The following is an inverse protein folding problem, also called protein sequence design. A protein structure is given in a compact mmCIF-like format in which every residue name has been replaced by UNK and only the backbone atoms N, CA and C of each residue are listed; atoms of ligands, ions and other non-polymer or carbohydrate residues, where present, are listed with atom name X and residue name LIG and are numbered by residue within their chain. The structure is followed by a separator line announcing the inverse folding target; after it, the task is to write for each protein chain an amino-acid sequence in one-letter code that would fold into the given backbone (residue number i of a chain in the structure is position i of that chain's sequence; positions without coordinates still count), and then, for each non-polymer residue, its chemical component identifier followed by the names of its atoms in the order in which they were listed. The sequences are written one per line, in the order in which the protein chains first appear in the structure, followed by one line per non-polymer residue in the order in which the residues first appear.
data_IF_157103208377
#
_entry.id   IF_157103208377
#
_cell.length_a   1.000
_cell.length_b   1.000
_cell.length_c   1.000
_cell.angle_alpha   90.00
_cell.angle_beta   90.00
_cell.angle_gamma   90.00
#
_symmetry.space_group_name_H-M   'P 1'
#
loop_
_entity.id
_entity.type
_entity.pdbx_description
1 polymer ?
#
# COMPACT_ATOMS: atom_id res chain seq x y z
N UNK A 1 -14.76 2.24 15.29
CA UNK A 1 -13.96 0.59 14.71
C UNK A 1 -13.12 1.05 13.60
N UNK A 2 -12.12 0.62 13.68
CA UNK A 2 -11.18 0.85 12.43
C UNK A 2 -11.06 -0.78 11.77
N UNK A 3 -10.62 -0.67 10.25
CA UNK A 3 -10.73 -2.10 9.47
C UNK A 3 -9.47 -1.95 9.11
N UNK A 4 -8.51 -3.19 8.39
CA UNK A 4 -7.86 -3.19 7.70
C UNK A 4 -8.36 -4.72 6.45
N UNK A 5 -8.57 -4.13 5.29
CA UNK A 5 -8.34 -5.68 4.49
C UNK A 5 -7.36 -5.41 3.55
N UNK A 6 -6.84 -7.16 3.80
CA UNK A 6 -5.98 -7.30 2.94
C UNK A 6 -6.43 -7.85 1.67
N UNK A 7 -6.16 -7.32 0.51
CA UNK A 7 -5.65 -8.10 -0.84
C UNK A 7 -3.67 -8.32 -0.56
N UNK A 8 -3.55 -9.33 -1.11
CA UNK A 8 -2.00 -9.72 -1.84
C UNK A 8 -1.19 -8.43 -1.53
N UNK A 9 -0.01 -8.01 -0.85
CA UNK A 9 1.15 -7.22 -1.33
C UNK A 9 1.61 -7.30 -0.49
N UNK A 10 2.95 -7.21 -0.60
CA UNK A 10 4.08 -6.20 -0.11
C UNK A 10 4.47 -4.86 -0.94
N UNK A 11 5.49 -4.23 -0.43
CA UNK A 11 6.36 -3.02 -1.37
C UNK A 11 7.13 -3.19 -2.66
N UNK A 12 6.64 -2.77 -3.76
CA UNK A 12 8.26 -3.25 -4.90
C UNK A 12 8.26 -1.99 -5.38
N UNK A 13 9.53 -1.62 -5.59
CA UNK A 13 9.64 -0.45 -6.46
C UNK A 13 9.49 -0.92 -7.93
N UNK A 14 8.53 0.81 -8.54
CA UNK A 14 8.74 0.86 -10.04
C UNK A 14 10.14 0.42 -10.56
N UNK A 15 9.41 -0.55 -11.87
CA UNK A 15 9.98 -0.52 -13.13
C UNK A 15 9.09 -0.43 -14.88
N UNK A 16 8.92 0.51 -14.99
CA UNK A 16 7.96 0.42 -16.28
C UNK A 16 8.04 -0.75 -17.65
N UNK A 17 7.76 -1.67 -18.32
CA UNK A 17 7.31 -1.47 -19.50
C UNK A 17 6.11 -2.71 -19.91
N UNK A 18 5.67 -2.32 -20.72
CA UNK A 18 4.22 -2.48 -22.04
C UNK A 18 4.06 -4.15 -21.82
N UNK A 19 2.30 -4.44 -21.91
CA UNK A 19 1.44 -5.19 -22.36
C UNK A 19 1.85 -6.69 -22.69
N UNK A 20 1.22 -7.73 -22.31
CA UNK A 20 0.92 -8.79 -22.48
C UNK A 20 -0.68 -8.77 -22.01
N UNK A 21 -0.96 -9.90 -22.76
CA UNK A 21 -2.81 -10.10 -22.37
C UNK A 21 -2.92 -11.33 -20.85
N UNK A 22 -3.52 -10.89 -20.06
CA UNK A 22 -4.02 -11.75 -18.69
C UNK A 22 -4.77 -13.33 -18.96
N UNK A 23 -4.11 -14.10 -18.35
CA UNK A 23 -5.12 -15.57 -18.21
C UNK A 23 -6.09 -15.41 -16.81
N UNK A 24 -7.06 -16.02 -16.60
CA UNK A 24 -7.96 -15.50 -15.88
C UNK A 24 -8.06 -16.14 -15.17
N UNK A 25 -8.37 -15.52 -13.46
CA UNK A 25 -8.80 -16.02 -12.46
C UNK A 25 -7.90 -16.06 -11.13
N UNK A 26 -7.47 -14.95 -10.02
CA UNK A 26 -6.77 -15.15 -8.56
C UNK A 26 -6.98 -15.01 -7.55
N UNK A 27 -7.88 -13.89 -7.11
CA UNK A 27 -8.19 -12.55 -6.04
C UNK A 27 -6.78 -11.32 -7.02
N UNK A 28 -5.29 -11.64 -6.74
CA UNK A 28 -4.73 -10.87 -7.90
C UNK A 28 -3.66 -12.21 -8.73
N UNK A 29 -3.60 -11.79 -9.80
CA UNK A 29 -2.30 -12.56 -10.60
C UNK A 29 -1.14 -12.28 -10.23
N UNK A 30 -0.17 -13.36 -10.24
CA UNK A 30 1.04 -13.31 -9.39
C UNK A 30 2.13 -11.61 -9.56
N UNK A 31 2.75 -11.39 -8.59
CA UNK A 31 2.71 -10.16 -8.05
C UNK A 31 4.39 -10.22 -9.10
N UNK A 32 4.31 -11.34 -9.53
CA UNK A 32 5.55 -11.58 -10.31
C UNK A 32 5.35 -10.91 -11.79
N UNK A 33 4.14 -10.91 -12.28
CA UNK A 33 3.87 -10.05 -13.39
C UNK A 33 3.47 -8.55 -13.22
N UNK A 34 3.97 -7.57 -13.74
CA UNK A 34 3.76 -6.29 -13.47
C UNK A 34 2.29 -5.75 -13.87
N UNK A 35 1.91 -6.64 -14.48
CA UNK A 35 -0.17 -6.01 -14.81
C UNK A 35 -0.87 -7.06 -13.76
N UNK A 36 -0.71 -7.49 -12.37
CA UNK A 36 -0.97 -7.61 -11.50
C UNK A 36 -2.62 -7.25 -10.98
N UNK A 37 -3.49 -7.92 -10.50
CA UNK A 37 -4.84 -7.32 -10.98
C UNK A 37 -6.29 -7.89 -10.02
N UNK A 38 -6.55 -7.55 -9.40
CA UNK A 38 -7.90 -8.09 -8.58
C UNK A 38 -8.84 -9.04 -9.87
N UNK A 39 -8.81 -9.85 -9.21
CA UNK A 39 -9.50 -11.26 -9.85
C UNK A 39 -11.51 -11.08 -9.00
N UNK A 40 -12.16 -12.18 -10.04
CA UNK A 40 -13.45 -12.23 -9.78
C UNK A 40 -13.52 -13.01 -8.61
N UNK A 41 -12.77 -14.15 -8.45
CA UNK A 41 -12.43 -14.84 -6.84
C UNK A 41 -12.59 -13.52 -5.80
N UNK A 42 -11.51 -12.77 -5.62
CA UNK A 42 -11.19 -11.74 -4.53
C UNK A 42 -11.65 -10.35 -4.43
N UNK A 43 -12.96 -10.10 -5.48
CA UNK A 43 -13.88 -9.31 -5.41
C UNK A 43 -14.96 -9.92 -4.47
N UNK A 44 -15.21 -11.68 -4.99
CA UNK A 44 -16.06 -12.05 -3.99
C UNK A 44 -15.85 -12.53 -2.69
N UNK A 45 -14.95 -12.52 -2.28
CA UNK A 45 -13.94 -12.79 -1.18
C UNK A 45 -14.15 -11.38 -0.20
N UNK A 46 -13.67 -10.46 -0.99
CA UNK A 46 -13.65 -8.91 -0.11
C UNK A 46 -15.43 -8.56 0.06
N UNK A 47 -15.95 -8.74 -0.82
CA UNK A 47 -18.14 -9.06 -1.06
C UNK A 47 -18.10 -9.59 0.36
N UNK A 48 -18.03 -10.42 0.35
CA UNK A 48 -18.38 -11.73 1.81
C UNK A 48 -17.88 -11.41 2.83
N UNK A 49 -16.17 -10.43 2.68
CA UNK A 49 -15.72 -9.79 3.79
C UNK A 49 -16.68 -8.49 4.47
N UNK A 50 -17.12 -7.92 3.34
CA UNK A 50 -17.94 -6.63 3.52
C UNK A 50 -19.29 -7.28 4.38
N UNK A 51 -20.18 -8.02 4.28
CA UNK A 51 -21.41 -8.53 4.10
C UNK A 51 -21.20 -8.82 5.49
N UNK A 52 -19.95 -10.08 5.81
CA UNK A 52 -19.90 -10.21 7.22
C UNK A 52 -19.46 -9.20 8.38
N UNK A 53 -19.09 -7.79 8.09
CA UNK A 53 -19.27 -6.62 8.95
C UNK A 53 -20.85 -5.82 8.29
N UNK A 54 -21.49 -6.33 7.62
CA UNK A 54 -22.56 -5.58 8.05
C UNK A 54 -23.57 -6.29 8.37
N UNK A 55 -23.38 -7.73 8.67
CA UNK A 55 -24.40 -8.61 9.22
C UNK A 55 -24.16 -8.35 10.99
N UNK A 56 -22.94 -7.92 11.13
CA UNK A 56 -22.03 -7.56 12.30
C UNK A 56 -22.10 -6.27 13.18
N UNK A 57 -22.45 -5.26 12.35
CA UNK A 57 -22.07 -4.17 12.51
C UNK A 57 -23.23 -3.30 12.58
N UNK A 58 -23.56 -3.63 11.05
CA UNK A 58 -24.92 -2.45 10.64
C UNK A 58 -26.55 -2.87 10.93
N UNK A 59 -26.51 -4.08 10.63
CA UNK A 59 -27.53 -5.12 10.53
C UNK A 59 -28.74 -4.53 12.32
N UNK A 60 -29.94 -4.40 11.77
CA UNK A 60 -30.76 -3.84 12.61
C UNK A 60 -30.71 -4.76 14.33
N UNK A 61 -30.62 -6.27 13.85
CA UNK A 61 -30.96 -6.99 15.17
C UNK A 61 -29.61 -7.42 15.55
N UNK A 62 -28.40 -6.94 14.88
CA UNK A 62 -27.32 -7.00 15.45
C UNK A 62 -27.13 -6.91 17.32
N UNK A 63 -26.59 -7.97 18.14
CA UNK A 63 -26.16 -7.57 19.28
C UNK A 63 -24.64 -6.50 19.20
N UNK A 64 -23.97 -6.56 18.08
CA UNK A 64 -22.83 -5.61 18.00
C UNK A 64 -23.03 -4.46 17.04
N UNK A 65 -24.24 -4.35 16.86
CA UNK A 65 -24.84 -2.77 16.18
C UNK A 65 -24.02 -1.83 16.42
N UNK A 66 -22.43 -1.08 15.52
CA UNK A 66 -22.10 0.54 15.87
C UNK A 66 -23.42 1.28 16.23
N UNK A 67 -23.73 1.93 17.16
CA UNK A 67 -24.48 2.71 18.04
C UNK A 67 -24.66 4.03 16.89
N UNK A 68 -25.84 4.09 16.39
CA UNK A 68 -26.07 5.19 15.60
C UNK A 68 -25.37 5.04 14.28
N UNK A 69 -25.01 3.82 13.34
CA UNK A 69 -24.69 3.78 12.36
C UNK A 69 -26.09 3.94 11.47
N UNK A 70 -25.95 4.12 10.26
CA UNK A 70 -26.54 4.24 8.93
C UNK A 70 -27.03 2.95 8.50
N UNK A 71 -27.98 2.67 7.76
CA UNK A 71 -28.02 1.78 6.89
C UNK A 71 -27.84 2.12 5.34
N UNK A 72 -27.67 3.79 5.42
CA UNK A 72 -27.61 4.59 4.00
C UNK A 72 -25.94 4.61 3.90
N UNK A 73 -25.19 4.65 3.23
CA UNK A 73 -23.73 4.95 3.53
C UNK A 73 -23.19 6.67 3.47
N UNK A 74 -22.69 6.91 3.91
CA UNK A 74 -22.24 8.34 4.52
C UNK A 74 -20.56 8.31 4.79
N UNK A 75 -19.74 9.03 3.52
CA UNK A 75 -18.32 9.22 3.43
C UNK A 75 -17.97 9.47 4.89
N UNK A 76 -18.60 10.37 5.80
CA UNK A 76 -18.44 10.91 7.32
C UNK A 76 -18.24 9.91 8.31
N UNK A 77 -19.33 9.24 8.18
CA UNK A 77 -19.46 7.84 8.92
C UNK A 77 -18.55 6.68 8.74
N UNK A 78 -17.97 6.69 7.39
CA UNK A 78 -17.34 5.42 6.98
C UNK A 78 -16.49 6.05 6.25
N UNK A 79 -15.27 6.50 6.83
CA UNK A 79 -14.23 7.10 5.77
C UNK A 79 -13.80 6.18 5.51
N UNK A 80 -13.17 5.89 4.21
CA UNK A 80 -12.23 4.71 3.39
C UNK A 80 -10.96 5.06 2.90
N UNK A 81 -9.82 4.64 2.64
CA UNK A 81 -8.78 4.82 2.57
C UNK A 81 -8.27 4.00 1.77
N UNK A 82 -7.59 4.06 0.66
CA UNK A 82 -6.95 2.97 0.14
C UNK A 82 -5.50 3.58 -0.33
N UNK A 83 -3.85 2.78 -0.78
CA UNK A 83 -2.95 3.33 -1.65
C UNK A 83 -3.49 3.76 -3.00
N UNK A 84 -2.98 4.51 -3.76
CA UNK A 84 -3.27 4.42 -5.16
C UNK A 84 -3.17 3.61 -6.38
N UNK A 85 -3.51 2.18 -6.13
CA UNK A 85 -3.27 0.79 -6.68
C UNK A 85 -4.48 0.30 -6.95
N UNK A 86 -5.00 0.01 -8.34
CA UNK A 86 -6.07 -0.58 -8.82
C UNK A 86 -6.55 -1.64 -7.85
N UNK A 87 -5.71 -2.99 -7.49
CA UNK A 87 -6.01 -3.55 -6.75
C UNK A 87 -6.58 -2.93 -5.24
N UNK A 88 -5.96 -2.37 -4.52
CA UNK A 88 -5.97 -2.06 -3.32
C UNK A 88 -7.47 -1.11 -3.11
N UNK A 89 -7.52 -0.22 -3.98
CA UNK A 89 -8.86 0.68 -3.88
C UNK A 89 -9.86 -0.84 -4.38
N UNK A 90 -9.97 -1.52 -5.44
CA UNK A 90 -11.24 -2.29 -6.04
C UNK A 90 -11.43 -3.79 -5.09
N UNK A 91 -10.23 -3.33 -4.41
CA UNK A 91 -10.60 -4.10 -2.83
C UNK A 91 -11.40 -3.76 -1.56
N UNK A 92 -11.26 -2.33 -1.46
CA UNK A 92 -11.69 -1.57 -0.14
C UNK A 92 -13.30 -1.21 -1.30
N UNK A 93 -13.29 -1.22 -2.62
CA UNK A 93 -14.96 -1.33 -2.87
C UNK A 93 -15.63 -2.46 -2.92
N UNK A 94 -15.32 -3.21 -3.51
CA UNK A 94 -15.79 -4.94 -3.04
C UNK A 94 -16.44 -4.98 -1.17
N UNK A 95 -15.31 -4.76 -0.64
CA UNK A 95 -15.72 -5.02 1.02
C UNK A 95 -16.60 -3.60 1.42
N UNK A 96 -16.43 -2.80 0.31
CA UNK A 96 -17.54 -1.20 1.01
C UNK A 96 -19.17 -2.01 0.47
N UNK A 97 -19.09 -2.68 -0.94
CA UNK A 97 -20.55 -3.12 -1.77
C UNK A 97 -20.87 -4.40 -0.77
N UNK A 98 -20.29 -4.83 0.04
CA UNK A 98 -20.98 -6.28 0.81
C UNK A 98 -21.16 -5.32 2.29
N UNK A 99 -20.17 -4.60 2.78
CA UNK A 99 -20.65 -4.06 3.91
C UNK A 99 -22.07 -2.41 3.59
N UNK A 100 -22.24 -2.01 2.19
CA UNK A 100 -23.66 -1.24 2.05
C UNK A 100 -24.18 -1.91 0.92
N UNK A 101 -24.63 -2.41 1.36
CA UNK A 101 -25.71 -3.89 -0.07
C UNK A 101 -27.18 -2.54 -0.67
N UNK A 102 -27.11 -2.53 -1.75
CA UNK A 102 -27.89 -1.65 -2.32
C UNK A 102 -29.68 -1.44 -1.47
N UNK A 103 -29.56 -0.07 -1.16
CA UNK A 103 -30.88 0.21 -0.73
C UNK A 103 -32.22 0.46 -1.54
N UNK A 104 -33.34 -0.12 -0.53
CA UNK A 104 -34.54 0.13 -1.12
C UNK A 104 -35.26 1.50 -1.84
N UNK A 105 -34.13 2.81 -1.43
CA UNK A 105 -34.24 3.97 -1.18
C UNK A 105 -34.48 4.25 -2.63
N UNK A 106 -35.49 5.40 -2.94
CA UNK A 106 -36.13 6.43 -4.20
C UNK A 106 -36.35 7.65 -3.99
N UNK A 107 -35.81 8.46 -5.01
CA UNK A 107 -36.11 9.94 -5.10
C UNK A 107 -37.44 9.82 -5.89
N UNK A 108 -38.29 10.82 -5.12
CA UNK A 108 -39.64 10.82 -6.04
C UNK A 108 -38.55 12.21 -7.14
N UNK A 109 -39.51 11.90 -7.88
CA UNK A 109 -39.16 13.26 -8.92
C UNK A 109 -40.56 14.34 -9.20
N UNK A 110 -40.60 15.25 -10.04
CA UNK A 110 -41.52 16.31 -9.93
C UNK A 110 -42.61 15.38 -10.66
N UNK A 111 -42.72 14.71 -11.46
CA UNK A 111 -43.95 13.97 -12.37
C UNK A 111 -44.57 13.17 -11.12
N UNK A 112 -44.15 12.76 -10.49
CA UNK A 112 -44.67 11.61 -9.57
C UNK A 112 -44.11 10.36 -9.36
N UNK A 113 -43.23 10.05 -10.31
CA UNK A 113 -42.34 8.74 -10.42
C UNK A 113 -41.07 8.85 -9.15
N UNK A 114 -40.90 7.72 -8.63
CA UNK A 114 -40.11 6.98 -7.92
C UNK A 114 -38.51 6.52 -8.51
N UNK A 115 -37.46 6.87 -9.11
CA UNK A 115 -36.82 6.51 -9.26
C UNK A 115 -35.64 6.01 -8.47
N UNK A 116 -34.68 4.63 -8.57
CA UNK A 116 -34.08 4.36 -7.59
C UNK A 116 -32.82 4.48 -8.34
N UNK A 117 -31.77 4.39 -7.34
CA UNK A 117 -30.56 4.54 -8.05
C UNK A 117 -30.13 2.58 -9.27
N UNK A 118 -29.25 2.76 -10.11
CA UNK A 118 -28.59 1.67 -10.72
C UNK A 118 -28.47 0.77 -10.18
N UNK A 119 -28.30 -0.67 -10.61
CA UNK A 119 -27.28 -1.67 -10.55
C UNK A 119 -28.68 -2.48 -8.96
N UNK A 120 -29.83 -1.90 -9.51
CA UNK A 120 -30.77 -2.31 -8.20
C UNK A 120 -30.46 -1.57 -7.10
N UNK A 121 -30.40 -0.53 -6.77
CA UNK A 121 -30.27 0.31 -5.88
C UNK A 121 -29.08 0.62 -5.03
N UNK A 122 -28.27 0.25 -6.15
CA UNK A 122 -26.50 0.78 -5.60
C UNK A 122 -26.34 1.61 -4.84
N UNK A 123 -25.51 1.24 -3.16
CA UNK A 123 -25.38 2.72 -2.74
C UNK A 123 -23.86 3.28 -3.52
N UNK A 124 -23.74 4.07 -3.70
CA UNK A 124 -22.30 4.96 -4.37
C UNK A 124 -21.40 5.14 -2.94
N UNK A 125 -20.70 4.17 -2.73
CA UNK A 125 -19.62 4.35 -1.69
C UNK A 125 -18.23 4.47 -2.40
N UNK A 126 -17.13 5.09 -1.71
CA UNK A 126 -16.32 5.87 -2.05
C UNK A 126 -15.01 5.78 -1.36
N UNK A 127 -13.85 5.39 -1.99
CA UNK A 127 -12.84 4.96 -1.43
C UNK A 127 -11.81 6.27 -1.64
N UNK A 128 -10.97 6.99 -0.89
CA UNK A 128 -9.97 7.77 -0.83
C UNK A 128 -8.41 7.52 -1.44
N UNK A 129 -8.02 7.34 -2.50
CA UNK A 129 -6.60 6.95 -3.14
C UNK A 129 -5.64 7.70 -2.50
N UNK A 130 -4.80 7.13 -1.85
CA UNK A 130 -3.56 7.97 -1.49
C UNK A 130 -2.52 7.67 -2.41
N UNK A 131 -2.29 9.13 -3.77
CA UNK A 131 -1.48 9.38 -3.94
C UNK A 131 0.42 8.75 -3.81
N UNK A 132 0.89 8.33 -4.74
CA UNK A 132 2.30 7.70 -4.08
C UNK A 132 3.37 9.60 -3.65
N UNK A 133 3.08 9.95 -4.20
CA UNK A 133 3.16 11.86 -4.00
C UNK A 133 2.41 12.40 -2.83
N UNK A 134 1.86 11.81 -2.39
CA UNK A 134 0.94 12.51 -1.02
C UNK A 134 1.82 12.28 0.11
N UNK A 135 1.58 13.21 1.15
CA UNK A 135 2.79 12.81 2.33
C UNK A 135 1.51 11.65 3.26
N UNK A 136 0.79 11.65 3.21
CA UNK A 136 -0.99 10.67 3.56
C UNK A 136 -0.05 9.39 3.51
N UNK A 137 0.59 9.27 2.18
CA UNK A 137 0.59 7.70 1.78
C UNK A 137 1.57 7.00 3.09
N UNK A 138 2.29 7.41 3.52
CA UNK A 138 3.37 7.13 5.16
C UNK A 138 2.66 6.20 5.76
N UNK A 139 1.14 6.46 6.15
CA UNK A 139 0.57 5.99 6.91
C UNK A 139 -0.43 4.68 6.65
N UNK A 140 -0.38 4.39 5.03
CA UNK A 140 -0.33 3.01 4.45
C UNK A 140 0.90 2.62 4.06
N UNK A 141 1.62 2.96 3.25
CA UNK A 141 2.48 2.85 2.64
C UNK A 141 3.80 3.15 3.49
N UNK A 142 4.37 2.71 4.61
CA UNK A 142 5.23 3.41 5.53
C UNK A 142 6.83 3.15 4.93
N UNK A 143 6.67 1.77 4.00
CA UNK A 143 7.76 1.15 3.70
C UNK A 143 7.99 1.61 2.35
N UNK A 144 7.48 2.40 1.68
CA UNK A 144 7.49 2.60 -0.05
C UNK A 144 8.38 3.74 0.80
N UNK A 145 9.71 4.01 -0.91
CA UNK A 145 10.44 5.28 -0.76
C UNK A 145 11.21 5.48 0.67
N UNK A 146 11.10 4.45 1.81
CA UNK A 146 12.04 4.18 2.65
C UNK A 146 13.42 3.84 2.17
N UNK A 147 14.86 3.99 2.06
CA UNK A 147 15.68 3.74 2.33
C UNK A 147 16.14 2.99 3.11
N UNK A 148 15.99 3.34 4.38
CA UNK A 148 16.24 3.00 5.49
C UNK A 148 15.82 1.83 5.70
N UNK A 149 14.25 1.71 5.48
CA UNK A 149 13.44 -0.25 5.89
C UNK A 149 14.43 -0.80 4.17
N UNK A 150 14.37 -0.57 3.31
CA UNK A 150 15.22 -1.45 2.32
C UNK A 150 17.05 -1.45 2.60
N UNK A 151 17.62 -0.74 3.08
CA UNK A 151 18.94 -1.50 3.87
C UNK A 151 18.69 -2.39 4.78
N UNK A 152 17.59 -2.32 6.38
CA UNK A 152 17.68 -3.15 6.71
C UNK A 152 17.24 -4.40 6.57
N UNK A 153 15.96 -4.15 5.97
CA UNK A 153 15.53 -5.68 5.35
C UNK A 153 16.58 -6.35 4.38
N UNK A 154 17.43 -5.85 3.70
CA UNK A 154 18.50 -6.39 3.03
C UNK A 154 19.19 -7.25 3.74
N UNK A 155 19.90 -6.65 5.04
CA UNK A 155 20.63 -7.32 6.13
C UNK A 155 19.98 -8.81 6.45
N UNK A 156 18.94 -8.68 6.30
CA UNK A 156 18.38 -10.16 6.94
C UNK A 156 18.79 -11.53 6.07
N UNK A 157 19.72 -11.18 4.43
CA UNK A 157 20.38 -12.13 3.53
C UNK A 157 21.91 -12.43 4.16
N UNK A 158 21.94 -11.97 5.04
CA UNK A 158 23.50 -11.48 5.80
C UNK A 158 23.29 -13.13 7.00
N UNK A 159 21.90 -12.70 7.33
CA UNK A 159 22.03 -13.55 8.67
C UNK A 159 22.22 -15.26 8.66
N UNK A 160 22.83 -15.82 9.79
CA UNK A 160 23.26 -17.12 9.91
C UNK A 160 22.21 -17.89 9.31
N UNK A 161 20.57 -17.59 10.01
CA UNK A 161 19.45 -18.04 10.17
C UNK A 161 18.92 -17.92 8.49
N UNK A 162 19.25 -17.38 7.61
CA UNK A 162 19.12 -16.94 6.30
C UNK A 162 19.58 -17.91 5.30
N UNK A 163 21.13 -18.20 5.79
CA UNK A 163 22.13 -19.09 5.28
C UNK A 163 22.04 -20.55 5.50
N UNK A 164 21.61 -20.30 6.61
CA UNK A 164 20.71 -22.00 6.97
C UNK A 164 19.54 -22.63 6.37
N UNK A 165 18.60 -21.38 6.45
CA UNK A 165 17.31 -21.93 5.33
C UNK A 165 17.33 -22.12 4.16
N UNK A 166 18.42 -21.01 3.08
CA UNK A 166 18.94 -21.01 1.97
C UNK A 166 19.62 -22.34 1.55
N UNK A 167 20.93 -22.94 2.44
CA UNK A 167 21.26 -24.28 2.41
C UNK A 167 20.14 -25.59 2.60
N UNK A 168 19.43 -25.72 3.53
CA UNK A 168 18.58 -26.90 4.06
C UNK A 168 17.42 -26.91 3.36
N UNK A 169 17.13 -25.84 2.83
CA UNK A 169 16.21 -26.07 1.63
C UNK A 169 16.14 -25.94 0.33
N UNK A 170 17.39 -26.24 0.24
CA UNK A 170 18.10 -25.85 -1.23
C UNK A 170 17.42 -27.38 -2.50
N UNK A 171 17.60 -28.58 -2.28
CA UNK A 171 16.80 -29.66 -2.62
C UNK A 171 15.24 -29.40 -2.52
N UNK A 172 14.60 -28.86 -1.89
CA UNK A 172 13.39 -28.78 -1.37
C UNK A 172 12.74 -27.43 -3.05
N UNK A 173 13.42 -26.45 -3.36
CA UNK A 173 13.22 -25.45 -4.00
C UNK A 173 13.77 -25.88 -5.54
N UNK A 174 14.44 -26.96 -5.87
CA UNK A 174 15.12 -27.40 -7.03
C UNK A 174 14.05 -27.97 -7.19
N UNK A 175 13.33 -28.70 -6.60
CA UNK A 175 12.35 -29.60 -7.08
C UNK A 175 11.09 -28.81 -7.51
N UNK A 176 11.44 -27.78 -8.15
CA UNK A 176 9.85 -26.95 -8.80
C UNK A 176 10.32 -26.56 -9.92
N UNK A 177 11.43 -27.21 -10.40
CA UNK A 177 12.06 -26.51 -11.85
C UNK A 177 10.95 -26.71 -12.88
N UNK A 178 10.21 -27.67 -12.76
CA UNK A 178 9.14 -27.74 -14.28
C UNK A 178 7.72 -27.34 -14.05
N UNK A 179 7.74 -26.79 -12.42
CA UNK A 179 6.65 -26.10 -12.51
C UNK A 179 6.30 -24.61 -12.44
N UNK A 180 7.53 -24.03 -12.57
CA UNK A 180 8.34 -23.08 -13.03
C UNK A 180 8.36 -22.41 -13.97
N UNK A 181 8.36 -23.77 -14.98
CA UNK A 181 9.19 -23.74 -16.49
C UNK A 181 8.50 -22.72 -17.32
N UNK A 182 8.98 -21.99 -17.87
CA UNK A 182 8.06 -20.70 -18.86
C UNK A 182 7.50 -19.66 -17.82
N UNK A 183 8.12 -19.60 -16.60
CA UNK A 183 8.55 -17.75 -16.09
C UNK A 183 10.20 -17.10 -16.46
N UNK A 184 9.15 -16.09 -17.15
CA UNK A 184 10.49 -15.37 -17.98
C UNK A 184 12.00 -15.34 -17.53
N UNK A 185 12.07 -15.29 -16.13
CA UNK A 185 13.49 -14.97 -15.66
C UNK A 185 14.16 -15.77 -14.03
N UNK A 186 13.02 -17.34 -14.15
CA UNK A 186 13.36 -18.26 -13.39
C UNK A 186 14.43 -19.00 -14.67
N UNK A 187 15.40 -18.74 -15.49
CA UNK A 187 15.94 -19.12 -16.14
C UNK A 187 16.89 -20.08 -15.83
N UNK A 188 17.89 -19.60 -14.51
CA UNK A 188 18.67 -20.59 -13.88
C UNK A 188 18.39 -21.06 -12.75
N UNK A 189 17.73 -22.25 -12.22
CA UNK A 189 17.36 -23.16 -11.33
C UNK A 189 18.23 -22.73 -10.47
N UNK A 190 19.30 -22.96 -10.29
CA UNK A 190 20.83 -22.93 -9.48
C UNK A 190 20.51 -21.33 -8.48
N UNK A 191 20.55 -20.68 -9.12
CA UNK A 191 20.23 -19.38 -8.31
C UNK A 191 18.56 -18.93 -8.27
N UNK A 192 17.92 -19.35 -9.02
CA UNK A 192 16.62 -18.85 -9.07
C UNK A 192 15.54 -19.52 -7.90
N UNK A 193 15.75 -20.64 -7.89
CA UNK A 193 15.10 -21.68 -6.87
C UNK A 193 15.69 -21.91 -5.97
N UNK A 194 15.67 -20.97 -5.07
CA UNK A 194 15.91 -21.19 -3.25
C UNK A 194 15.20 -20.23 -2.35
N UNK A 195 15.67 -20.19 -1.49
CA UNK A 195 14.93 -19.32 0.00
C UNK A 195 15.02 -18.05 -0.59
N UNK A 196 16.12 -17.63 -1.27
CA UNK A 196 15.93 -15.79 -1.64
C UNK A 196 14.85 -15.55 -2.42
N UNK A 197 13.98 -16.25 -2.82
CA UNK A 197 12.58 -16.12 -3.55
C UNK A 197 11.85 -16.72 -2.87
N UNK A 198 11.66 -17.16 -1.67
CA UNK A 198 10.98 -17.88 -1.12
C UNK A 198 9.14 -17.32 -1.10
N UNK A 199 8.98 -15.78 -0.72
CA UNK A 199 8.07 -15.37 -1.21
C UNK A 199 7.37 -15.73 -2.49
N UNK A 200 8.58 -15.46 -4.06
CA UNK A 200 7.71 -15.25 -5.15
C UNK A 200 7.69 -16.51 -5.74
N UNK A 201 8.23 -17.53 -5.35
CA UNK A 201 8.62 -19.00 -6.04
C UNK A 201 6.94 -19.44 -4.92
N UNK A 202 6.86 -19.15 -3.77
CA UNK A 202 5.27 -19.57 -3.48
C UNK A 202 4.34 -18.85 -3.93
N UNK A 203 4.07 -17.35 -4.15
CA UNK A 203 2.88 -16.91 -4.82
C UNK A 203 2.41 -17.29 -6.30
N UNK A 204 3.64 -17.82 -6.21
CA UNK A 204 3.95 -18.49 -8.20
C UNK A 204 2.80 -19.67 -8.31
N UNK A 205 3.26 -20.19 -7.41
CA UNK A 205 3.07 -21.99 -7.33
C UNK A 205 1.43 -21.95 -6.53
N UNK A 206 1.26 -21.20 -5.78
CA UNK A 206 -0.01 -20.92 -4.87
C UNK A 206 -1.36 -20.09 -5.90
N UNK A 207 -1.16 -18.85 -6.67
CA UNK A 207 -1.49 -18.78 -7.89
C UNK A 207 -2.16 -19.57 -9.04
N UNK A 208 -0.74 -20.98 -9.12
CA UNK A 208 -1.33 -21.58 -10.08
C UNK A 208 -1.76 -22.88 -9.93
N UNK A 209 -1.83 -22.83 -8.59
CA UNK A 209 -2.99 -24.66 -7.98
C UNK A 209 -3.96 -24.00 -7.97
N UNK A 210 -4.66 -21.77 -7.72
CA UNK A 210 -5.96 -22.25 -7.65
C UNK A 210 -6.81 -21.87 -8.89
N UNK A 211 -5.76 -21.91 -9.80
CA UNK A 211 -6.60 -21.10 -11.23
C UNK A 211 -5.89 -21.88 -12.61
N UNK A 212 -4.63 -22.07 -12.30
CA UNK A 212 -4.64 -23.21 -13.57
C UNK A 212 -4.83 -24.12 -13.63
N UNK A 213 -5.98 -25.46 -13.83
CA UNK A 213 -6.30 -26.77 -13.79
C UNK A 213 -5.53 -27.70 -14.67
N UNK A 214 -4.43 -27.11 -15.12
CA UNK A 214 -2.71 -28.11 -15.64
C UNK A 214 -2.33 -27.67 -14.84
N UNK A 215 -2.15 -26.90 -14.17
CA UNK A 215 -0.73 -26.74 -12.85
C UNK A 215 -1.29 -27.31 -11.67
N UNK A 216 -2.15 -27.32 -11.53
CA UNK A 216 -3.15 -27.69 -9.99
C UNK A 216 -2.25 -29.37 -9.57
N UNK A 217 -1.82 -30.49 -10.39
CA UNK A 217 -0.99 -31.42 -9.87
C UNK A 217 0.54 -31.30 -10.05
N UNK A 218 0.74 -29.27 -10.18
CA UNK A 218 2.71 -29.77 -10.21
C UNK A 218 3.04 -29.58 -8.94
N UNK A 219 2.40 -29.31 -7.72
CA UNK A 219 2.30 -29.03 -6.64
C UNK A 219 1.61 -30.01 -5.67
N UNK A 220 2.26 -30.77 -4.72
CA UNK A 220 1.44 -31.28 -3.76
C UNK A 220 0.55 -30.07 -2.06
N UNK A 221 -0.80 -30.53 -1.79
CA UNK A 221 -0.77 -30.02 -0.70
C UNK A 221 0.19 -29.40 0.46
N UNK A 222 1.24 -30.51 0.99
CA UNK A 222 2.32 -30.93 1.63
C UNK A 222 3.33 -29.83 0.90
N UNK A 223 4.03 -29.96 -0.33
CA UNK A 223 4.56 -29.17 -0.47
C UNK A 223 4.28 -27.59 -1.03
N UNK A 224 3.27 -27.37 -1.29
CA UNK A 224 2.83 -25.84 -1.14
C UNK A 224 2.73 -25.01 0.86
N UNK A 225 2.28 -26.52 1.51
CA UNK A 225 2.20 -25.91 2.67
C UNK A 225 3.58 -25.33 3.55
N UNK A 226 4.49 -26.23 2.95
CA UNK A 226 5.88 -25.97 3.37
C UNK A 226 6.63 -24.72 2.41
N UNK A 227 5.87 -24.63 1.00
CA UNK A 227 6.39 -23.15 0.44
C UNK A 227 5.69 -22.62 1.22
N UNK A 228 4.57 -22.15 1.82
CA UNK A 228 3.88 -20.79 2.45
C UNK A 228 4.88 -20.62 3.94
N UNK A 229 4.95 -22.42 4.70
CA UNK A 229 5.78 -21.78 5.74
C UNK A 229 7.02 -20.98 5.69
N UNK A 230 8.16 -21.72 4.67
CA UNK A 230 8.68 -20.56 4.31
C UNK A 230 8.77 -18.84 4.05
N UNK A 231 7.75 -18.85 2.95
CA UNK A 231 7.38 -17.34 2.43
C UNK A 231 6.95 -16.69 3.77
N UNK A 232 6.29 -17.38 4.92
CA UNK A 232 5.82 -16.77 5.89
C UNK A 232 7.45 -16.70 6.99
N UNK A 233 7.99 -17.14 7.49
CA UNK A 233 9.27 -17.44 7.62
C UNK A 233 10.20 -15.96 7.19
N UNK A 234 10.39 -15.85 5.79
CA UNK A 234 10.88 -15.09 5.36
C UNK A 234 10.33 -13.53 4.87
N UNK A 235 9.37 -13.07 4.75
CA UNK A 235 8.55 -12.03 5.01
C UNK A 235 8.48 -11.33 6.28
N UNK A 236 8.11 -12.34 7.44
CA UNK A 236 7.99 -12.17 8.80
C UNK A 236 9.68 -10.75 9.30
N UNK A 237 11.07 -12.11 8.62
CA UNK A 237 12.20 -11.59 8.99
C UNK A 237 12.31 -10.63 8.54
N UNK A 238 12.20 -10.22 7.02
CA UNK A 238 12.36 -8.76 6.46
C UNK A 238 11.20 -7.38 7.08
N UNK A 239 9.89 -8.27 7.61
CA UNK A 239 9.44 -6.85 8.19
C UNK A 239 9.84 -6.56 9.46
N UNK A 240 10.52 -7.71 10.02
CA UNK A 240 10.34 -7.19 11.72
C UNK A 240 11.73 -7.34 12.00
N UNK A 241 12.57 -6.85 13.12
CA UNK A 241 13.50 -7.11 13.94
C UNK A 241 13.75 -6.16 15.20
N UNK A 242 13.99 -7.07 16.26
CA UNK A 242 13.78 -5.85 17.65
C UNK A 242 15.14 -5.23 17.32
N UNK A 243 16.20 -5.86 16.53
CA UNK A 243 17.59 -5.30 16.71
C UNK A 243 17.73 -4.01 15.83
N UNK A 244 16.73 -4.19 15.05
CA UNK A 244 16.63 -3.53 13.45
C UNK A 244 15.55 -2.74 13.39
N UNK A 245 15.11 -1.79 14.08
CA UNK A 245 13.77 -0.97 14.32
C UNK A 245 13.14 0.03 12.65
N UNK A 246 13.99 -0.19 12.01
CA UNK A 246 13.77 0.49 10.61
C UNK A 246 12.79 -0.56 9.90
N UNK A 247 12.95 -2.04 10.04
CA UNK A 247 12.00 -3.14 9.40
C UNK A 247 10.51 -2.89 9.62
N UNK A 248 10.74 -2.48 10.80
CA UNK A 248 8.91 -2.64 11.16
C UNK A 248 8.09 -1.34 10.85
N UNK A 249 9.23 0.01 10.23
CA UNK A 249 8.18 1.33 10.10
C UNK A 249 7.24 1.36 9.35
N UNK A 250 6.94 0.65 8.50
CA UNK A 250 5.40 0.52 7.78
C UNK A 250 4.29 -0.17 8.69
N UNK A 251 4.60 -0.64 9.95
CA UNK A 251 3.94 -1.00 11.25
C UNK A 251 3.50 0.39 12.20
N UNK A 252 4.61 0.55 12.38
CA UNK A 252 4.94 2.25 12.55
C UNK A 252 4.29 3.48 12.55
N UNK A 253 4.16 3.38 10.95
CA UNK A 253 2.96 4.48 10.60
C UNK A 253 1.78 3.69 10.37
N UNK A 254 1.19 2.66 10.62
CA UNK A 254 -0.01 2.42 10.41
C UNK A 254 -0.62 2.71 11.90
N UNK A 255 0.13 2.45 12.42
CA UNK A 255 -0.38 2.33 14.20
C UNK A 255 -0.97 3.85 14.66
N UNK A 256 -0.37 4.52 13.85
CA UNK A 256 -0.47 6.43 13.71
C UNK A 256 -1.71 6.48 12.98
N UNK A 257 -1.91 6.08 12.42
CA UNK A 257 -3.15 6.55 10.98
C UNK A 257 -4.61 5.17 12.58
N UNK A 258 -4.62 4.02 12.86
CA UNK A 258 -5.24 3.82 13.41
C UNK A 258 -5.52 4.57 14.77
N UNK A 259 -4.68 5.00 14.93
CA UNK A 259 -4.85 6.00 16.72
C UNK A 259 -5.32 7.09 16.56
N UNK A 260 -4.89 7.75 14.91
CA UNK A 260 -6.22 9.02 14.42
C UNK A 260 -7.91 8.44 14.16
N UNK A 261 -7.94 7.42 13.65
CA UNK A 261 -9.01 7.01 13.12
C UNK A 261 -10.12 7.05 15.19
N UNK A 262 -9.08 6.16 15.62
CA UNK A 262 -10.12 6.24 16.93
C UNK A 262 -10.35 7.59 17.45
N UNK A 263 -9.21 8.25 17.49
CA UNK A 263 -9.08 9.44 18.31
C UNK A 263 -10.63 10.24 17.75
N UNK A 264 -10.64 10.40 16.79
CA UNK A 264 -11.51 11.27 15.80
C UNK A 264 -12.62 10.61 16.00
N UNK A 265 -12.90 9.31 16.48
CA UNK A 265 -14.14 8.84 16.61
C UNK A 265 -14.56 9.26 18.22
N UNK A 266 -13.54 9.32 18.98
CA UNK A 266 -13.49 9.74 20.25
C UNK A 266 -13.88 11.02 20.51
N UNK A 267 -13.29 12.01 20.02
CA UNK A 267 -13.31 13.64 19.88
C UNK A 267 -14.35 14.23 18.90
N UNK A 268 -14.79 13.42 17.90
CA UNK A 268 -16.18 13.99 17.54
C UNK A 268 -17.36 13.10 18.54
N UNK A 269 -17.77 12.38 19.31
CA UNK A 269 -18.20 11.69 20.07
C UNK A 269 -19.22 10.53 18.86
N UNK A 270 -18.41 9.65 18.15
CA UNK A 270 -19.24 8.74 17.20
C UNK A 270 -20.00 9.55 15.97
N UNK A 271 -19.63 10.71 16.02
CA UNK A 271 -20.75 11.85 14.68
C UNK A 271 -19.93 11.57 13.65
N UNK A 272 -18.58 11.43 13.56
CA UNK A 272 -17.41 10.94 12.51
C UNK A 272 -16.91 9.43 12.57
N UNK A 273 -16.25 8.68 11.50
CA UNK A 273 -15.80 7.94 11.70
C UNK A 273 -15.98 6.51 12.56
N UNK A 274 -17.58 6.36 12.20
CA UNK A 274 -18.20 4.76 13.05
C UNK A 274 -17.54 3.88 12.39
N UNK A 275 -17.31 3.65 11.78
CA UNK A 275 -16.22 2.59 11.11
C UNK A 275 -15.61 2.75 9.86
N UNK A 276 -13.87 3.08 10.38
CA UNK A 276 -12.94 3.35 8.83
C UNK A 276 -12.44 2.17 8.38
N UNK A 277 -12.84 1.91 7.48
CA UNK A 277 -11.57 1.05 6.26
C UNK A 277 -10.35 1.66 5.52
N UNK A 278 -9.39 0.76 5.79
CA UNK A 278 -8.30 1.06 5.08
C UNK A 278 -8.23 -0.08 4.26
N UNK A 279 -7.46 -0.30 3.19
CA UNK A 279 -6.73 -1.03 2.34
C UNK A 279 -5.44 -1.14 2.48
N UNK A 280 -4.75 -2.68 2.77
CA UNK A 280 -3.28 -2.22 3.18
C UNK A 280 -2.79 -3.64 2.71
N UNK A 281 -1.48 -3.59 2.81
CA UNK A 281 -0.55 -4.63 2.58
C UNK A 281 -0.15 -6.13 3.85
N UNK A 282 0.14 -7.17 3.63
CA UNK A 282 0.15 -7.93 4.38
C UNK A 282 1.54 -8.11 5.56
N UNK A 283 2.66 -6.85 4.65
CA UNK A 283 3.42 -6.46 5.66
C UNK A 283 3.29 -5.74 6.27
N UNK A 284 2.33 -4.61 6.32
CA UNK A 284 1.58 -3.69 7.83
C UNK A 284 1.14 -4.70 8.67
N UNK A 285 0.30 -5.70 8.10
CA UNK A 285 -0.02 -7.14 8.96
C UNK A 285 1.16 -7.30 9.97
N UNK A 286 1.90 -8.21 8.86
CA UNK A 286 3.04 -8.64 9.71
C UNK A 286 3.69 -7.93 10.83
N UNK A 287 4.04 -6.49 10.33
CA UNK A 287 5.16 -5.69 10.94
C UNK A 287 3.65 -4.74 12.33
N UNK A 288 2.49 -5.05 12.32
CA UNK A 288 1.62 -4.93 13.45
C UNK A 288 1.64 -5.76 14.30
N UNK A 289 1.51 -7.08 13.91
CA UNK A 289 1.19 -8.00 14.58
C UNK A 289 2.92 -8.46 15.83
N UNK A 290 3.72 -8.11 14.77
CA UNK A 290 4.86 -8.50 15.87
C UNK A 290 5.34 -6.96 16.66
N UNK A 291 5.24 -5.98 16.32
CA UNK A 291 5.17 -4.18 17.24
C UNK A 291 4.08 -4.50 17.90
N UNK A 292 2.86 -5.35 18.12
CA UNK A 292 1.73 -5.59 19.05
C UNK A 292 2.36 -6.65 19.80
N UNK A 293 2.95 -7.44 19.68
CA UNK A 293 3.57 -8.85 20.05
C UNK A 293 2.57 -9.70 20.41
N UNK A 294 1.92 -9.89 19.06
CA UNK A 294 0.65 -11.35 18.98
C UNK A 294 1.30 -12.51 19.13
N UNK A 295 2.58 -12.48 18.53
CA UNK A 295 2.91 -13.75 18.08
C UNK A 295 3.44 -14.63 19.29
N UNK A 296 3.08 -13.55 20.66
CA UNK A 296 3.07 -14.33 22.15
C UNK A 296 2.16 -15.15 22.11
N UNK A 297 0.96 -14.66 21.62
CA UNK A 297 -0.82 -15.06 21.96
C UNK A 297 -0.77 -16.27 20.67
N UNK A 298 -0.23 -16.57 19.34
CA UNK A 298 -0.79 -17.43 18.12
C UNK A 298 0.80 -17.52 17.73
N UNK A 299 1.20 -18.71 16.92
CA UNK A 299 1.99 -18.86 16.49
C UNK A 299 1.96 -18.84 14.69
N UNK A 300 0.39 -18.39 14.28
CA UNK A 300 0.15 -17.79 13.49
C UNK A 300 0.34 -16.22 12.67
N UNK A 301 0.65 -15.67 13.70
CA UNK A 301 0.96 -14.57 13.97
C UNK A 301 2.28 -13.88 12.84
N UNK A 302 3.18 -15.13 13.11
CA UNK A 302 4.18 -15.28 12.02
C UNK A 302 3.94 -15.27 10.83
N UNK A 303 2.88 -15.81 10.25
CA UNK A 303 2.50 -15.90 8.89
C UNK A 303 2.31 -14.84 8.25
N UNK A 304 1.94 -15.02 6.52
CA UNK A 304 1.11 -14.38 6.32
C UNK A 304 -0.26 -14.17 6.36
N UNK A 305 -1.02 -13.09 6.03
CA UNK A 305 -2.44 -13.20 6.18
C UNK A 305 -2.80 -13.93 5.40
N UNK A 306 -4.17 -14.23 5.07
CA UNK A 306 -5.20 -15.37 4.13
C UNK A 306 -5.46 -14.00 3.55
N UNK A 307 -6.03 -14.42 2.16
CA UNK A 307 -6.68 -13.26 1.68
C UNK A 307 -7.89 -12.86 1.80
N UNK A 308 -8.24 -11.83 1.91
CA UNK A 308 -9.83 -11.19 2.34
C UNK A 308 -9.18 -11.26 3.87
N UNK A 309 -7.90 -11.06 4.71
CA UNK A 309 -8.34 -10.88 6.38
C UNK A 309 -8.64 -9.85 6.39
N UNK A 310 -8.94 -9.52 7.37
CA UNK A 310 -8.94 -8.25 8.20
C UNK A 310 -8.62 -8.29 9.81
N UNK A 311 -7.84 -7.25 9.98
CA UNK A 311 -7.50 -6.79 11.15
C UNK A 311 -8.24 -5.40 11.71
N UNK A 312 -8.90 -5.48 13.02
CA UNK A 312 -10.22 -5.00 13.17
C UNK A 312 -10.08 -4.22 14.65
N UNK A 313 -9.67 -3.08 14.68
CA UNK A 313 -9.78 -2.40 16.38
C UNK A 313 -11.46 -1.69 16.42
N UNK A 314 -11.91 -2.72 17.68
CA UNK A 314 -13.18 -2.57 18.30
C UNK A 314 -12.98 -1.13 19.85
N UNK A 315 -13.47 0.22 19.58
CA UNK A 315 -13.48 1.37 20.73
C UNK A 315 -15.42 0.63 20.80
N UNK A 316 -15.48 -0.28 22.40
CA UNK A 316 -16.45 -0.27 22.89
C UNK A 316 -16.55 0.20 24.15
N UNK A 317 -18.07 0.28 24.99
CA UNK A 317 -18.35 0.28 26.44
C UNK A 317 -19.18 -0.69 26.94
N UNK A 318 -19.01 -1.28 27.93
CA UNK A 318 -19.48 -2.25 27.93
C UNK A 318 -21.12 -2.02 29.02
N UNK A 319 -21.00 -0.82 29.52
CA UNK A 319 -22.29 -0.05 29.42
C UNK A 319 -23.45 0.01 28.44
N UNK A 320 -24.60 -0.60 28.85
CA UNK A 320 -26.01 -0.23 27.70
C UNK A 320 -25.81 1.10 27.61
N UNK A 321 -25.84 1.55 26.19
CA UNK A 321 -26.04 2.92 26.19
C UNK A 321 -26.30 2.74 25.11
N UNK A 322 -27.43 4.19 24.75
CA UNK A 322 -27.79 4.60 23.60
C UNK A 322 -27.41 5.92 23.78
N UNK A 323 -26.30 6.29 23.82
CA UNK A 323 -25.34 7.50 23.48
C UNK A 323 -24.28 7.55 23.74
N UNK A 324 -23.05 8.18 22.98
CA UNK A 324 -21.84 7.90 23.25
C UNK A 324 -21.34 8.20 24.77
N UNK A 325 -20.79 7.49 25.52
CA UNK A 325 -20.01 7.87 26.95
C UNK A 325 -19.32 8.76 26.69
N UNK A 326 -20.08 9.82 27.97
CA UNK A 326 -19.85 11.20 28.12
C UNK A 326 -18.53 10.69 28.93
N UNK A 327 -18.03 9.88 29.56
CA UNK A 327 -16.70 9.63 30.87
C UNK A 327 -15.71 8.77 29.37
N UNK A 328 -14.50 9.17 28.81
CA UNK A 328 -13.86 8.12 28.21
C UNK A 328 -13.16 6.72 28.86
N UNK A 329 -13.10 7.56 30.64
CA UNK A 329 -12.24 6.32 30.92
C UNK A 329 -13.55 5.07 30.77
N UNK A 330 -14.61 5.03 30.45
CA UNK A 330 -15.90 3.78 30.05
C UNK A 330 -15.53 3.05 28.99
N UNK A 331 -14.29 3.65 28.15
CA UNK A 331 -14.19 3.33 26.78
C UNK A 331 -12.79 2.28 26.73
N UNK A 332 -13.24 0.88 26.40
CA UNK A 332 -12.16 -0.42 25.99
C UNK A 332 -11.90 -0.10 24.54
N UNK A 333 -10.73 -1.13 24.13
CA UNK A 333 -10.54 -1.28 23.29
C UNK A 333 -10.04 -2.92 22.41
N UNK A 334 -10.29 -3.47 21.61
CA UNK A 334 -10.30 -4.85 21.66
C UNK A 334 -9.55 -4.91 20.31
N UNK A 335 -8.77 -5.57 20.12
CA UNK A 335 -8.16 -5.96 18.96
C UNK A 335 -8.76 -7.50 18.37
N UNK A 336 -9.22 -7.52 17.43
CA UNK A 336 -9.57 -8.57 16.54
C UNK A 336 -9.22 -9.32 15.25
N UNK A 337 -8.93 -10.24 15.10
CA UNK A 337 -8.47 -10.86 13.54
C UNK A 337 -9.53 -11.87 12.97
N UNK A 338 -9.72 -12.11 11.80
CA UNK A 338 -9.90 -12.59 11.03
C UNK A 338 -9.57 -12.94 9.80
N UNK A 339 -8.97 -14.39 9.85
CA UNK A 339 -7.85 -14.48 8.93
C UNK A 339 -8.54 -14.92 7.51
N UNK A 340 -9.09 -14.19 6.68
CA UNK A 340 -9.76 -14.22 5.35
C UNK A 340 -11.40 -15.28 5.43
N UNK A 341 -12.03 -15.29 4.58
CA UNK A 341 -13.47 -15.94 4.15
C UNK A 341 -13.31 -17.45 5.03
N UNK A 342 -12.47 -18.06 4.52
CA UNK A 342 -12.57 -19.58 5.21
C UNK A 342 -12.33 -19.72 6.17
N UNK A 343 -11.72 -19.40 7.18
CA UNK A 343 -11.16 -19.48 8.21
C UNK A 343 -12.03 -19.22 9.49
N UNK A 344 -13.35 -18.83 9.29
CA UNK A 344 -14.14 -18.69 10.43
C UNK A 344 -14.25 -17.30 10.87
N UNK A 345 -14.93 -16.89 11.91
CA UNK A 345 -15.47 -15.53 12.75
C UNK A 345 -14.49 -14.43 12.99
N UNK A 346 -14.48 -13.47 13.12
CA UNK A 346 -13.45 -12.67 13.81
C UNK A 346 -13.49 -12.94 15.28
N UNK A 347 -12.27 -13.12 15.43
CA UNK A 347 -11.55 -13.72 17.32
C UNK A 347 -10.95 -12.51 17.62
N UNK A 348 -10.68 -12.25 18.94
CA UNK A 348 -10.42 -11.32 19.63
C UNK A 348 -8.86 -12.33 20.40
N UNK A 349 -8.29 -11.08 20.35
CA UNK A 349 -6.66 -11.93 20.83
C UNK A 349 -5.62 -10.28 21.57
N UNK A 350 -4.91 -10.96 22.77
CA UNK A 350 -4.62 -10.07 23.90
C UNK A 350 -3.71 -9.36 23.08
N UNK A 351 -3.47 -7.91 23.46
CA UNK A 351 -2.86 -7.02 22.84
C UNK A 351 -1.04 -7.15 23.79
N UNK A 352 -0.15 -6.38 22.78
CA UNK A 352 1.30 -6.42 23.70
C UNK A 352 1.67 -7.31 25.03
N UNK A 353 1.53 -8.60 24.05
CA UNK A 353 1.95 -9.87 25.27
C UNK A 353 1.43 -10.07 26.02
N UNK A 354 -0.31 -9.34 26.67
CA UNK A 354 -0.94 -9.00 27.52
C UNK A 354 -1.67 -11.07 27.78
N UNK A 355 -2.24 -10.92 28.58
CA UNK A 355 -3.33 -11.77 28.85
C UNK A 355 -5.45 -11.12 28.31
N UNK A 356 -5.29 -10.05 28.59
CA UNK A 356 -6.51 -9.87 28.49
C UNK A 356 -6.55 -9.14 26.98
N UNK A 357 -8.28 -9.81 26.66
CA UNK A 357 -8.97 -9.70 25.04
C UNK A 357 -9.49 -7.74 25.10
N UNK A 358 -9.54 -6.97 26.23
CA UNK A 358 -9.72 -5.58 25.74
C UNK A 358 -8.41 -5.51 27.26
N UNK A 359 -8.70 -3.86 26.65
CA UNK A 359 -8.11 -3.00 27.39
C UNK A 359 -8.53 -1.51 27.24
N UNK A 360 -8.36 -0.53 28.18
CA UNK A 360 -8.85 1.13 28.27
C UNK A 360 -8.60 1.46 27.12
N UNK A 361 -9.05 2.63 26.69
CA UNK A 361 -8.95 3.39 25.76
C UNK A 361 -7.74 4.11 26.17
N UNK A 362 -7.37 4.72 27.58
CA UNK A 362 -6.17 5.31 28.11
C UNK A 362 -4.65 4.20 27.29
N UNK A 363 -4.96 3.04 28.42
CA UNK A 363 -3.93 1.67 27.89
C UNK A 363 -3.21 1.77 26.60
N UNK A 364 -4.07 1.26 25.77
CA UNK A 364 -4.30 1.27 24.66
C UNK A 364 -3.67 2.57 23.85
N UNK A 365 -4.16 3.87 23.88
CA UNK A 365 -3.52 4.82 23.08
C UNK A 365 -2.24 4.92 23.78
N UNK A 366 -1.53 4.66 25.02
CA UNK A 366 -0.44 5.09 25.56
C UNK A 366 0.79 3.28 24.85
N UNK A 367 -0.04 2.33 25.10
CA UNK A 367 1.06 1.54 23.78
C UNK A 367 0.93 1.69 22.54
N UNK A 368 -0.09 2.14 22.23
CA UNK A 368 0.45 2.32 20.52
C UNK A 368 0.98 3.34 20.47
N UNK A 369 0.64 4.81 20.83
CA UNK A 369 1.93 5.53 21.10
C UNK A 369 3.09 5.52 20.75
N UNK A 370 3.55 4.97 21.76
CA UNK A 370 4.80 4.26 22.40
C UNK A 370 5.44 3.72 21.12
N UNK A 371 5.06 3.00 20.06
CA UNK A 371 4.57 2.13 18.88
C UNK A 371 4.98 2.72 17.54
N UNK A 372 4.28 4.12 17.44
CA UNK A 372 3.89 4.77 16.27
C UNK A 372 5.49 5.79 16.00
N UNK A 373 5.35 5.73 14.20
CA UNK A 373 5.91 7.26 13.75
C UNK A 373 4.61 7.93 13.86
N UNK A 374 4.32 9.13 14.38
CA UNK A 374 3.43 9.76 14.29
C UNK A 374 3.20 11.10 13.88
N UNK A 375 4.33 11.42 12.57
CA UNK A 375 5.01 12.50 11.61
C UNK A 375 5.32 12.46 10.65
N UNK A 376 5.14 12.66 9.50
CA UNK A 376 5.74 12.93 8.03
C UNK A 376 7.30 13.34 8.11
N UNK A 377 7.56 14.35 9.14
CA UNK A 377 9.00 14.70 9.86
C UNK A 377 9.58 13.48 10.90
N UNK A 378 9.10 12.99 11.23
CA UNK A 378 9.60 11.77 12.15
C UNK A 378 9.90 10.62 10.85
N UNK A 379 8.93 10.27 10.42
CA UNK A 379 8.71 9.14 9.12
C UNK A 379 10.50 9.46 8.16
N UNK A 380 10.07 10.73 7.42
CA UNK A 380 11.35 11.20 6.77
C UNK A 380 12.52 10.75 7.73
N UNK A 381 13.22 11.55 8.36
CA UNK A 381 14.05 11.41 9.20
C UNK A 381 14.55 9.85 9.66
N UNK A 382 13.95 9.11 10.04
CA UNK A 382 14.20 7.86 10.44
C UNK A 382 14.26 6.84 8.82
N UNK A 383 13.18 6.84 7.79
CA UNK A 383 13.97 6.78 6.42
C UNK A 383 14.78 7.19 5.84
N UNK A 384 15.39 8.03 5.89
CA UNK A 384 16.28 9.14 5.32
C UNK A 384 15.96 9.24 3.58
N UNK A 385 14.31 9.24 3.57
CA UNK A 385 13.38 9.58 2.03
C UNK A 385 14.38 11.06 2.10
N UNK A 386 14.34 10.65 0.44
CA UNK A 386 14.45 12.05 -0.66
C UNK A 386 13.07 12.43 -1.32
N UNK A 387 11.86 11.44 -1.58
CA UNK A 387 10.45 12.29 -1.65
C UNK A 387 10.19 13.46 -1.96
N UNK A 388 9.65 14.20 -2.63
CA UNK A 388 9.55 14.97 -2.79
C UNK A 388 9.16 16.05 -1.62
N UNK A 389 7.85 15.73 -0.72
CA UNK A 389 7.53 16.47 0.56
C UNK A 389 8.31 16.09 1.54
N UNK A 390 9.63 15.60 1.66
CA UNK A 390 10.83 15.30 2.22
C UNK A 390 11.22 16.48 2.57
N UNK A 391 11.95 16.76 1.26
CA UNK A 391 12.80 18.07 1.22
C UNK A 391 12.47 19.13 1.91
N UNK A 392 10.90 19.64 2.63
CA UNK A 392 11.15 20.83 3.51
C UNK A 392 11.35 20.28 5.22
N UNK A 393 12.00 18.91 5.48
CA UNK A 393 12.25 18.21 6.46
C UNK A 393 13.37 18.22 6.35
N UNK A 394 14.17 17.95 5.45
CA UNK A 394 16.10 18.04 5.78
C UNK A 394 16.53 19.49 5.51
N UNK A 395 17.35 19.30 6.77
CA UNK A 395 17.78 20.15 7.06
C UNK A 395 18.92 21.37 6.16
N UNK A 396 18.74 22.17 5.41
CA UNK A 396 19.66 23.36 5.37
C UNK A 396 20.96 23.34 5.59
N UNK A 397 21.88 23.13 5.48
CA UNK A 397 23.21 23.59 5.90
C UNK A 397 23.02 24.92 6.18
N UNK A 398 22.61 25.79 7.47
CA UNK A 398 22.86 26.43 8.21
C UNK A 398 24.25 26.49 8.15
N UNK A 399 24.85 27.21 7.29
CA UNK A 399 26.71 27.36 6.93
C UNK A 399 26.27 28.21 8.40
N UNK A 400 26.08 28.28 9.68
CA UNK A 400 27.18 29.13 10.46
C UNK A 400 28.04 29.66 10.30
N UNK A 401 28.52 30.05 9.31
CA UNK A 401 29.79 30.85 9.09
C UNK A 401 29.63 31.52 10.14
N UNK A 402 30.53 31.55 11.07
CA UNK A 402 31.49 32.25 12.19
C UNK A 402 32.29 33.25 11.74
N UNK A 403 31.16 34.08 11.16
CA UNK A 403 32.34 35.47 10.53
C UNK A 403 33.29 35.68 11.40
N UNK A 404 34.57 34.95 11.88
CA UNK A 404 35.45 35.63 12.35
C UNK A 404 35.67 36.74 11.48
N UNK A 405 35.83 38.46 12.31
CA UNK A 405 35.86 39.49 11.36
C UNK A 405 37.89 39.47 11.59
N UNK A 406 37.54 39.00 10.27
CA UNK A 406 39.49 39.83 9.78
C UNK A 406 38.78 40.16 8.60
N UNK A 407 39.22 41.94 8.23
CA UNK A 407 39.05 42.24 7.57
C UNK A 407 40.51 42.31 6.26
N UNK A 408 40.39 42.37 5.16
CA UNK A 408 41.01 42.86 4.18
C UNK A 408 40.35 42.90 2.93
N UNK A 409 39.81 43.86 2.47
CA UNK A 409 40.45 44.80 1.08
C UNK A 409 38.81 44.10 0.31
N UNK A 410 37.95 44.58 -0.32
CA UNK A 410 37.21 45.02 -1.15
C UNK A 410 37.98 45.34 -2.73
N UNK A 411 38.09 44.28 -3.54
CA UNK A 411 38.57 44.73 -4.97
C UNK A 411 38.22 43.86 -6.08
N UNK A 412 37.56 42.38 -5.34
CA UNK A 412 37.03 41.42 -6.77
C UNK A 412 36.03 40.98 -6.59
N UNK A 413 34.72 41.73 -6.27
CA UNK A 413 32.89 41.20 -6.68
C UNK A 413 32.82 41.65 -7.78
N UNK A 414 33.36 42.48 -8.62
CA UNK A 414 33.00 42.96 -10.36
C UNK A 414 32.97 42.21 -11.41
N UNK A 415 33.86 41.00 -11.29
CA UNK A 415 34.29 40.81 -12.78
C UNK A 415 33.87 39.34 -13.12
N UNK A 416 32.91 38.83 -11.84
CA UNK A 416 32.87 37.20 -12.26
C UNK A 416 30.70 37.81 -12.87
N UNK A 417 30.35 38.78 -12.30
CA UNK A 417 28.99 39.10 -12.90
C UNK A 417 29.53 39.63 -13.98
N UNK A 418 30.32 40.17 -14.73
CA UNK A 418 29.80 40.46 -16.28
C UNK A 418 30.63 39.25 -17.10
N UNK A 419 31.48 38.42 -16.79
CA UNK A 419 32.03 37.36 -17.81
C UNK A 419 30.84 36.47 -18.11
N UNK A 420 29.80 36.33 -17.18
CA UNK A 420 28.70 35.76 -17.49
C UNK A 420 27.57 36.01 -18.51
N UNK A 421 27.33 37.37 -17.81
CA UNK A 421 26.35 37.76 -19.52
C UNK A 421 27.29 38.66 -20.72
N UNK A 422 28.40 38.79 -20.84
CA UNK A 422 29.06 38.63 -21.84
C UNK A 422 29.08 37.79 -23.18
N UNK A 423 28.98 36.29 -22.33
CA UNK A 423 29.18 34.95 -22.85
C UNK A 423 27.46 34.83 -23.26
N UNK A 424 26.29 35.33 -22.53
CA UNK A 424 25.28 35.12 -23.12
C UNK A 424 24.60 35.94 -24.14
N UNK A 425 25.49 36.90 -24.01
CA UNK A 425 25.22 38.13 -25.39
C UNK A 425 26.10 37.23 -26.46
N UNK A 426 27.13 36.87 -26.52
CA UNK A 426 27.60 36.78 -28.03
C UNK A 426 27.17 35.37 -28.30
N UNK A 427 26.91 34.38 -27.15
CA UNK A 427 26.13 33.06 -27.98
C UNK A 427 24.70 33.82 -28.68
N UNK A 428 23.57 34.58 -28.11
CA UNK A 428 23.15 34.85 -28.37
C UNK A 428 22.41 36.17 -29.89
N UNK A 429 24.11 36.56 -29.96
CA UNK A 429 24.02 37.68 -31.09
C UNK A 429 24.76 36.45 -32.56
N UNK A 430 26.06 35.63 -32.01
CA UNK A 430 25.47 33.97 -32.57
C UNK A 430 24.31 33.82 -33.30
N UNK A 431 23.42 32.87 -31.93
CA UNK A 431 22.14 32.86 -33.02
C UNK A 431 21.48 33.55 -33.70
N UNK A 432 21.05 34.58 -33.37
CA UNK A 432 20.93 35.58 -34.36
C UNK A 432 21.15 36.30 -35.60
N UNK A 433 22.53 36.13 -35.80
CA UNK A 433 23.02 36.04 -37.32
C UNK A 433 22.99 35.20 -37.86
N UNK A 434 23.45 34.14 -37.28
CA UNK A 434 23.06 32.39 -38.33
C UNK A 434 21.47 32.53 -38.92
N UNK A 435 20.25 32.77 -37.86
CA UNK A 435 18.78 33.05 -38.67
C UNK A 435 18.90 34.15 -39.26
N UNK A 436 19.31 34.91 -39.12
CA UNK A 436 19.20 35.94 -40.29
C UNK A 436 19.88 35.60 -41.65
N UNK A 437 20.79 34.91 -41.80
CA UNK A 437 21.93 34.46 -42.90
C UNK A 437 20.75 33.20 -43.65
N UNK A 438 20.26 32.59 -42.74
CA UNK A 438 19.44 31.57 -43.10
C UNK A 438 17.53 32.30 -43.88
N UNK A 439 17.47 33.33 -43.34
CA UNK A 439 16.40 33.96 -43.80
C UNK A 439 16.45 34.97 -45.08
N UNK A 440 18.03 35.71 -45.10
CA UNK A 440 18.16 36.05 -46.44
C UNK A 440 18.55 35.52 -47.18
N UNK A 441 19.60 34.61 -47.19
CA UNK A 441 19.69 33.17 -48.11
C UNK A 441 19.03 32.84 -49.08
N UNK A 442 17.23 33.15 -49.14
CA UNK A 442 15.99 32.48 -49.57
C UNK A 442 15.42 33.47 -50.53
N UNK A 443 15.97 34.52 -50.63
CA UNK A 443 15.76 35.54 -51.14
C UNK A 443 16.37 35.59 -52.25
N UNK A 444 16.93 34.76 -53.12
CA UNK A 444 17.32 35.04 -55.06
C UNK A 444 17.65 33.42 -55.57
N UNK A 445 16.54 33.47 -55.95
CA UNK A 445 16.51 32.61 -57.27
C UNK A 445 14.66 32.77 -57.97
N UNK A 446 14.63 33.84 -59.26
CA UNK A 446 14.05 34.00 -59.87
C UNK A 446 14.20 34.24 -61.22
N UNK A 447 14.24 34.09 -61.94
CA UNK A 447 13.55 32.76 -63.26
C UNK A 447 14.80 32.44 -64.14
N UNK A 448 14.36 31.21 -65.38
CA UNK A 448 13.88 31.29 -66.27
C UNK A 448 13.94 30.09 -67.09
N UNK A 449 12.96 29.69 -68.02
CA UNK A 449 12.53 28.72 -68.54
C UNK A 449 13.16 28.96 -70.07
N UNK A 450 12.98 27.50 -70.68
CA UNK A 450 13.01 27.32 -72.14
C UNK A 450 13.15 25.96 -72.97
N UNK A 451 11.71 24.73 -73.01
CA UNK A 451 11.57 24.33 -73.92
C UNK A 451 12.63 23.08 -74.78
N UNK A 452 12.53 22.16 -75.28
CA UNK A 452 12.28 21.68 -76.34
C UNK A 452 12.54 20.10 -76.26
N UNK A 453 11.37 19.20 -76.51
CA UNK A 453 10.52 18.50 -77.40
C UNK A 453 11.27 17.47 -78.49
N UNK A 454 10.56 16.81 -78.37
CA UNK A 454 10.68 15.18 -79.61
C UNK A 454 11.10 14.31 -79.54
N UNK A 455 11.39 13.15 -79.71
CA UNK A 455 10.33 11.74 -80.67
C UNK A 455 10.89 10.74 -80.54
N UNK A 456 10.16 9.92 -80.41
CA UNK A 456 9.79 8.15 -80.98
C UNK A 456 11.29 7.77 -81.60
N UNK A 457 11.34 6.08 -81.32
CA UNK A 457 10.22 4.79 -81.59
C UNK A 457 11.54 4.03 -81.52
N UNK A 458 10.99 2.56 -81.16
CA UNK A 458 9.52 1.51 -81.80
C UNK A 458 9.81 0.65 -81.03
#
# INVERSE_FOLDING_TARGET
MAIVSYPYLPSQHDHWLANLPPPKHSIGTSKHYWNYHITSLGLTQNFLTGSYYHDRYLFSNSTQRILGISSTYSPSLVPSRAPDQQILINTATAFLQGLYPPSADAETISNGSSIRNPLGGYQYVSVHADEASDEDMVWLKGTDQCPAYTAAAAEYSKSAEFAELLESTRRFYGGFKEALKGVWDYTNPATNLTYANAYDIFDLLNVASIHNASTANLTTPTQLAQLRTLADGHEFALTYNSSNPARSIGGKTFIAMVLSQLNNTVATQGQQGKFSLMAGSYNTFQAFFALANLTAAKEDFFGLPGYASTMAFELFTEKNTSTFPSNVADLNVRFLFRNGTEQGPLMAYPLFGGQSLSMSWADFKAEMSKRSISTVEEWCKECKSTVDFCAKFQAQPHTNAVVEKKGVSNVVAGVAGAMVMLGIVLVLGVVFLLVRRAVVGKKRRVTVARDKEGSLGS
#
